data_IF_744463407111
#
_entry.id   IF_744463407111
#
_cell.length_a   1.000
_cell.length_b   1.000
_cell.length_c   1.000
_cell.angle_alpha   90.00
_cell.angle_beta   90.00
_cell.angle_gamma   90.00
#
_symmetry.space_group_name_H-M   'P 1'
#
loop_
_entity.id
_entity.type
_entity.pdbx_description
1 polymer ?
#
# COMPACT_ATOMS: atom_id res chain seq x y z
N UNK A 1 -20.15 10.14 -1.32
CA UNK A 1 -18.84 9.81 -0.23
C UNK A 1 -19.25 8.62 0.02
N UNK A 2 -19.96 7.21 -0.74
CA UNK A 2 -20.50 6.65 -0.30
C UNK A 2 -19.34 5.14 0.34
N UNK A 3 -18.14 5.07 -0.18
CA UNK A 3 -17.23 3.52 0.44
C UNK A 3 -16.55 4.31 1.67
N UNK A 4 -16.96 5.65 2.29
CA UNK A 4 -16.73 5.72 3.80
C UNK A 4 -18.15 5.13 4.60
N UNK A 5 -19.13 4.98 4.06
CA UNK A 5 -20.63 4.56 4.73
C UNK A 5 -20.71 3.25 5.06
N UNK A 6 -20.08 2.68 3.81
CA UNK A 6 -19.70 1.05 4.02
C UNK A 6 -18.86 0.73 5.08
N UNK A 7 -17.50 1.28 5.15
CA UNK A 7 -16.44 1.01 6.30
C UNK A 7 -17.04 0.91 7.40
N UNK A 8 -17.61 2.59 7.41
CA UNK A 8 -18.07 2.66 9.01
C UNK A 8 -18.76 1.91 9.46
N UNK A 9 -19.59 1.11 8.70
CA UNK A 9 -20.58 0.21 9.52
C UNK A 9 -19.92 -1.29 9.50
N UNK A 10 -19.05 -1.59 8.99
CA UNK A 10 -17.87 -2.75 9.44
C UNK A 10 -17.20 -2.50 11.00
N UNK A 11 -17.10 -1.11 11.61
CA UNK A 11 -16.42 -0.86 12.62
C UNK A 11 -15.16 -0.26 12.22
N UNK A 12 -14.76 -0.08 10.83
CA UNK A 12 -13.47 0.56 10.18
C UNK A 12 -13.71 1.92 9.34
N UNK A 13 -12.59 2.30 10.43
CA UNK A 13 -12.36 3.59 9.86
C UNK A 13 -11.22 3.62 8.60
N UNK A 14 -11.53 4.81 7.47
CA UNK A 14 -10.80 4.63 5.85
C UNK A 14 -9.27 4.65 6.57
N UNK A 15 -8.49 4.82 7.49
CA UNK A 15 -7.10 4.73 7.50
C UNK A 15 -6.87 3.57 7.79
N UNK A 16 -7.64 2.88 8.27
CA UNK A 16 -7.26 0.93 8.69
C UNK A 16 -7.62 0.29 7.57
N UNK A 17 -8.19 1.26 6.55
CA UNK A 17 -8.52 0.18 5.58
C UNK A 17 -7.23 0.46 4.57
N UNK A 18 -6.86 1.61 4.68
CA UNK A 18 -5.67 1.73 3.63
C UNK A 18 -4.50 1.36 4.23
N UNK A 19 -4.33 1.03 5.80
CA UNK A 19 -3.12 0.33 5.74
C UNK A 19 -3.01 -1.11 6.01
N UNK A 20 -4.49 -1.48 5.57
CA UNK A 20 -4.29 -2.68 5.43
C UNK A 20 -3.84 -3.19 3.97
N UNK A 21 -5.01 -2.56 3.09
CA UNK A 21 -4.72 -2.37 1.78
C UNK A 21 -3.67 -1.69 0.58
N UNK A 22 -2.46 -1.24 1.31
CA UNK A 22 -1.59 -0.99 0.88
C UNK A 22 -0.83 -1.81 0.58
N UNK A 23 -0.04 -2.67 1.66
CA UNK A 23 0.84 -3.49 1.79
C UNK A 23 0.02 -5.01 1.02
N UNK A 24 -0.93 -4.62 1.58
CA UNK A 24 -2.02 -5.95 0.15
C UNK A 24 -1.60 -6.28 -1.40
N UNK A 25 -1.59 -4.97 -1.84
CA UNK A 25 -1.66 -4.51 -3.33
C UNK A 25 0.10 -4.25 -3.13
N UNK A 26 0.94 -3.91 -2.62
CA UNK A 26 2.56 -3.65 -2.52
C UNK A 26 3.01 -5.83 -3.02
N UNK A 27 2.45 -6.38 -1.91
CA UNK A 27 2.84 -7.71 -2.39
C UNK A 27 2.09 -8.01 -3.71
N UNK A 28 1.15 -8.08 -4.29
CA UNK A 28 0.48 -8.23 -5.31
C UNK A 28 1.45 -7.73 -6.39
N UNK A 29 1.58 -6.44 -6.30
CA UNK A 29 2.02 -5.83 -7.44
C UNK A 29 3.35 -4.72 -7.07
N UNK A 30 4.45 -5.48 -7.37
CA UNK A 30 5.99 -4.65 -7.03
C UNK A 30 6.19 -3.53 -7.38
N UNK A 31 5.09 -2.63 -7.92
CA UNK A 31 4.86 -1.33 -8.67
C UNK A 31 4.29 -0.16 -7.97
N UNK A 32 5.76 0.51 -7.28
CA UNK A 32 5.21 1.76 -6.77
C UNK A 32 4.27 2.76 -7.70
N UNK A 33 4.65 2.56 -8.49
CA UNK A 33 3.73 3.75 -9.83
C UNK A 33 2.32 3.63 -9.74
N UNK A 34 1.75 1.97 -9.58
CA UNK A 34 0.70 1.55 -9.26
C UNK A 34 -0.20 2.04 -7.83
N UNK A 35 0.84 1.59 -6.77
CA UNK A 35 0.32 2.51 -5.72
C UNK A 35 0.02 3.65 -5.19
N UNK A 36 0.82 4.77 -5.78
CA UNK A 36 1.01 6.30 -6.18
C UNK A 36 -0.58 6.57 -6.96
N UNK A 37 -0.76 5.87 -7.96
CA UNK A 37 -2.16 5.73 -8.51
C UNK A 37 -3.02 5.44 -8.08
N UNK A 38 -3.37 4.51 -6.87
CA UNK A 38 -4.70 3.65 -6.84
C UNK A 38 -5.05 4.52 -5.40
N UNK A 39 -3.65 4.16 -4.19
CA UNK A 39 -3.81 4.91 -3.10
C UNK A 39 -3.09 6.39 -2.69
N UNK A 40 -2.29 6.92 -3.50
CA UNK A 40 -2.14 8.08 -3.33
C UNK A 40 -0.49 8.62 -2.16
N UNK A 41 -0.27 7.64 -1.77
CA UNK A 41 1.15 7.75 -0.98
C UNK A 41 2.11 8.29 -2.18
N UNK A 42 3.17 9.22 -0.95
CA UNK A 42 4.31 9.81 -1.70
C UNK A 42 5.36 8.26 -1.92
N UNK A 43 6.26 9.10 -3.23
CA UNK A 43 7.08 8.06 -3.73
C UNK A 43 8.38 7.49 -2.45
N UNK A 44 8.31 8.08 -1.48
CA UNK A 44 9.05 7.23 -0.75
C UNK A 44 8.06 6.68 0.23
N UNK A 45 7.08 6.77 0.14
CA UNK A 45 5.99 5.97 1.49
C UNK A 45 6.02 4.41 0.24
N UNK A 46 5.21 4.91 -0.91
CA UNK A 46 5.34 3.75 -2.13
C UNK A 46 6.19 2.90 -2.39
N UNK A 47 8.29 3.56 -2.18
CA UNK A 47 8.80 2.61 -2.56
C UNK A 47 9.66 1.80 -1.01
N UNK A 48 9.31 2.05 -0.08
CA UNK A 48 9.23 1.78 1.32
C UNK A 48 8.17 -0.01 1.70
N UNK A 49 6.85 0.54 0.94
CA UNK A 49 5.95 -0.25 0.69
C UNK A 49 6.10 -1.54 0.17
N UNK A 50 6.46 -1.63 -1.42
CA UNK A 50 7.41 -2.43 -2.17
C UNK A 50 8.85 -3.11 -1.54
N UNK A 51 9.61 -2.34 -0.93
CA UNK A 51 10.62 -2.93 -0.68
C UNK A 51 10.42 -4.09 0.51
N UNK A 52 9.16 -3.60 1.94
CA UNK A 52 8.67 -4.43 2.75
C UNK A 52 8.47 -5.16 2.21
N UNK A 53 7.25 -5.48 1.08
CA UNK A 53 6.89 -6.47 0.42
C UNK A 53 7.22 -7.27 -0.57
N UNK A 54 8.33 -7.01 -0.86
CA UNK A 54 9.36 -7.99 -1.90
C UNK A 54 10.90 -8.61 -1.11
N UNK A 55 10.94 -8.43 -0.07
CA UNK A 55 12.81 -8.10 0.60
C UNK A 55 13.82 -8.82 -0.50
N UNK A 56 13.66 -10.21 -1.43
CA UNK A 56 14.19 -10.86 -2.05
C UNK A 56 14.35 -9.99 -3.17
N UNK A 57 13.94 -8.96 -3.69
CA UNK A 57 14.18 -8.38 -4.49
C UNK A 57 15.09 -7.21 -4.20
N UNK A 58 15.14 -6.34 -2.99
CA UNK A 58 15.96 -5.43 -2.56
C UNK A 58 17.14 -5.71 -1.70
N UNK A 59 17.17 -7.08 -1.09
CA UNK A 59 18.05 -7.53 -0.46
C UNK A 59 19.66 -7.75 -1.59
N UNK A 60 19.48 -7.92 -2.45
CA UNK A 60 20.75 -7.73 -3.50
C UNK A 60 20.88 -6.67 -4.08
N UNK A 61 20.30 -5.34 -3.45
CA UNK A 61 21.22 -3.79 -3.69
C UNK A 61 22.68 -3.80 -2.68
N UNK A 62 23.77 -3.60 -3.41
CA UNK A 62 24.98 -3.10 -2.94
C UNK A 62 23.96 -1.88 -1.71
N UNK A 63 24.78 -1.64 -0.75
CA UNK A 63 24.55 -0.54 0.77
C UNK A 63 25.33 0.12 0.15
#
# INVERSE_FOLDING_TARGET
>A
MLFQRTFTRAGLTMHQVRQDRIPFEARQHADPLHLMRQFGPSDGAAMRYVTAAHPERTANLPR
#
